data_IF_439173407187
#
_entry.id   IF_439173407187
#
_cell.length_a   1.000
_cell.length_b   1.000
_cell.length_c   1.000
_cell.angle_alpha   90.00
_cell.angle_beta   90.00
_cell.angle_gamma   90.00
#
_symmetry.space_group_name_H-M   'P 1'
#
loop_
_entity.id
_entity.type
_entity.pdbx_description
1 polymer ?
#
# COMPACT_ATOMS: atom_id res chain seq x y z
N UNK A 1 -13.72 -6.95 1.40
CA UNK A 1 -12.14 -6.40 1.81
C UNK A 1 -12.29 -6.00 3.48
N UNK A 2 -11.24 -6.76 4.12
CA UNK A 2 -11.06 -6.38 6.00
C UNK A 2 -10.78 -5.10 5.91
N UNK A 3 -11.50 -4.41 6.61
CA UNK A 3 -10.82 -2.80 7.32
C UNK A 3 -9.98 -3.01 7.57
N UNK A 4 -9.13 -2.00 7.42
CA UNK A 4 -7.91 -2.06 8.29
C UNK A 4 -7.89 -1.24 10.19
N UNK A 5 -6.94 -1.52 10.39
CA UNK A 5 -6.95 -1.77 11.89
C UNK A 5 -5.86 -0.82 12.61
N UNK A 6 -6.11 0.20 13.81
CA UNK A 6 -4.60 0.77 14.47
C UNK A 6 -4.01 0.19 14.34
N UNK A 7 -2.58 -0.08 14.30
CA UNK A 7 -1.69 -0.97 14.04
C UNK A 7 -0.88 -1.45 12.93
N UNK A 8 -1.88 -1.80 11.82
CA UNK A 8 -1.95 -2.22 10.82
C UNK A 8 -0.70 -2.11 10.30
N UNK A 9 0.28 -2.69 9.79
CA UNK A 9 1.09 -2.30 8.83
C UNK A 9 0.21 -2.02 6.60
N UNK A 10 0.60 -1.35 5.98
CA UNK A 10 -0.31 -1.20 5.07
C UNK A 10 1.04 -0.78 3.77
N UNK A 11 1.02 -0.69 2.52
CA UNK A 11 1.71 0.17 1.37
C UNK A 11 0.81 1.15 0.92
N UNK A 12 1.41 2.24 0.97
CA UNK A 12 0.73 3.37 0.07
C UNK A 12 1.64 3.29 -1.15
N UNK A 13 0.87 3.77 -2.37
CA UNK A 13 1.78 3.51 -3.51
C UNK A 13 2.85 5.02 -4.11
N UNK A 14 3.08 4.51 -3.85
CA UNK A 14 4.77 5.21 -4.66
C UNK A 14 5.59 5.74 -3.20
N UNK A 15 4.61 5.76 -2.23
CA UNK A 15 5.27 6.22 -0.86
C UNK A 15 6.10 4.96 0.03
N UNK A 16 5.35 3.73 -0.33
CA UNK A 16 5.43 2.65 0.55
C UNK A 16 5.36 2.11 1.38
N UNK A 17 5.95 1.84 2.94
CA UNK A 17 5.57 1.39 4.08
C UNK A 17 4.28 2.61 4.95
N UNK A 18 3.53 2.17 5.19
CA UNK A 18 2.91 2.66 6.32
C UNK A 18 2.44 2.18 7.61
N UNK A 19 2.09 2.87 8.63
CA UNK A 19 1.34 2.21 9.51
C UNK A 19 -0.02 3.03 9.78
N UNK A 20 -0.91 2.09 10.11
CA UNK A 20 -2.64 2.74 10.88
C UNK A 20 -2.17 3.47 12.04
N UNK A 21 -1.96 4.78 12.27
CA UNK A 21 -1.55 5.52 13.79
C UNK A 21 -3.02 5.56 14.48
N UNK A 22 -3.91 6.06 13.48
CA UNK A 22 -5.72 6.01 14.21
C UNK A 22 -6.60 5.37 13.57
N UNK A 23 -8.00 5.97 13.78
CA UNK A 23 -9.44 5.89 13.02
C UNK A 23 -9.88 6.47 13.84
N UNK A 24 -10.56 7.91 12.94
CA UNK A 24 -11.36 8.39 13.42
C UNK A 24 -12.62 8.76 12.78
N UNK A 25 -13.87 8.90 13.33
CA UNK A 25 -15.05 9.30 12.47
C UNK A 25 -14.98 10.63 13.10
N UNK A 26 -14.88 11.60 11.60
CA UNK A 26 -15.68 12.74 11.53
C UNK A 26 -16.63 13.07 10.92
N UNK A 27 -17.42 14.37 11.31
CA UNK A 27 -18.68 14.63 10.38
C UNK A 27 -19.06 16.28 10.22
N UNK A 28 -19.21 16.14 9.13
CA UNK A 28 -18.70 17.48 7.86
C UNK A 28 -20.26 17.64 7.39
N UNK A 29 -21.09 18.69 7.62
CA UNK A 29 -22.24 19.10 7.14
C UNK A 29 -23.26 18.43 7.57
N UNK A 30 -23.44 17.54 8.28
CA UNK A 30 -24.17 16.32 8.62
C UNK A 30 -23.46 14.52 8.40
N UNK A 31 -23.02 14.57 6.94
CA UNK A 31 -22.26 13.50 6.69
C UNK A 31 -21.06 12.98 7.14
N UNK A 32 -20.99 11.56 7.91
CA UNK A 32 -20.15 10.97 9.20
C UNK A 32 -19.20 10.64 7.42
N UNK A 33 -17.96 10.93 8.17
CA UNK A 33 -16.66 10.45 7.79
C UNK A 33 -15.98 9.72 8.32
N UNK A 34 -15.26 8.11 7.97
CA UNK A 34 -14.33 7.82 8.38
C UNK A 34 -13.41 7.69 8.22
N UNK A 35 -12.26 8.26 8.63
CA UNK A 35 -10.57 8.58 8.15
C UNK A 35 -9.79 7.56 8.51
N UNK A 36 -8.67 7.33 7.56
CA UNK A 36 -7.82 6.57 8.75
C UNK A 36 -6.39 7.71 8.42
N UNK A 37 -5.89 7.84 10.19
CA UNK A 37 -4.49 8.42 10.20
C UNK A 37 -3.35 7.64 9.55
N UNK A 38 -2.78 7.52 8.23
CA UNK A 38 -1.55 6.70 8.02
C UNK A 38 -0.22 7.55 8.44
N UNK A 39 0.67 6.61 9.26
CA UNK A 39 2.02 7.42 8.90
C UNK A 39 2.65 6.88 7.88
N UNK A 40 3.32 7.32 6.86
CA UNK A 40 4.45 7.12 6.48
C UNK A 40 5.84 6.86 6.47
N UNK A 41 6.43 5.66 6.98
CA UNK A 41 7.91 5.62 7.97
C UNK A 41 9.03 6.09 7.30
N UNK A 42 8.87 6.26 5.70
CA UNK A 42 10.30 6.54 5.01
C UNK A 42 10.59 8.47 5.43
N UNK A 43 9.32 8.91 5.97
CA UNK A 43 9.63 10.53 5.60
C UNK A 43 8.63 11.36 6.72
N UNK A 44 8.20 10.29 7.52
CA UNK A 44 7.21 10.45 9.20
C UNK A 44 5.97 11.35 8.83
N UNK A 45 5.56 11.45 7.68
CA UNK A 45 4.40 12.10 7.09
C UNK A 45 3.05 11.25 7.53
N UNK A 46 2.36 11.85 8.10
CA UNK A 46 0.75 11.74 8.26
C UNK A 46 0.13 12.37 7.04
N UNK A 47 -1.07 11.15 6.58
CA UNK A 47 -1.43 10.94 5.36
C UNK A 47 -3.09 10.81 5.84
N UNK A 48 -3.84 11.57 5.88
CA UNK A 48 -5.24 11.61 6.02
C UNK A 48 -5.59 10.87 5.09
N UNK A 49 -6.63 9.55 5.13
CA UNK A 49 -7.31 8.81 3.71
C UNK A 49 -8.94 8.50 4.32
N UNK A 50 -9.49 9.06 3.60
CA UNK A 50 -11.54 8.72 3.88
C UNK A 50 -11.46 6.82 3.32
N UNK A 51 -12.30 6.35 4.07
CA UNK A 51 -12.73 4.72 4.12
C UNK A 51 -13.39 4.44 2.98
N UNK A 52 -14.15 5.28 2.04
CA UNK A 52 -14.68 5.61 0.82
C UNK A 52 -13.64 5.06 0.04
N UNK A 53 -12.19 5.86 0.21
CA UNK A 53 -11.50 6.06 -0.91
C UNK A 53 -10.01 4.84 -0.71
N UNK A 54 -10.20 4.47 0.48
CA UNK A 54 -8.96 3.77 0.51
C UNK A 54 -8.46 3.12 -0.79
N UNK A 55 -9.48 1.66 -0.85
CA UNK A 55 -9.64 0.61 -2.09
C UNK A 55 -8.88 1.67 -3.46
N UNK A 56 -9.80 2.26 -3.75
CA UNK A 56 -9.36 2.98 -5.32
C UNK A 56 -8.07 4.28 -4.87
N UNK A 57 -7.39 4.72 -3.97
CA UNK A 57 -5.85 5.33 -3.99
C UNK A 57 -4.81 3.72 -4.33
N UNK A 58 -5.39 2.92 -3.45
CA UNK A 58 -4.75 1.42 -3.95
C UNK A 58 -3.97 0.84 -2.69
N UNK A 59 -4.47 1.67 -1.55
CA UNK A 59 -3.71 1.17 -0.12
C UNK A 59 -3.89 -0.31 0.00
N UNK A 60 -3.16 -1.34 0.38
CA UNK A 60 -2.94 -2.97 0.38
C UNK A 60 -1.86 -3.12 1.57
N UNK A 61 -2.53 -4.25 1.95
CA UNK A 61 -1.87 -5.19 3.10
C UNK A 61 -0.32 -5.49 2.31
N UNK A 62 0.89 -5.79 3.29
CA UNK A 62 2.27 -6.20 3.02
C UNK A 62 1.81 -8.19 2.28
N UNK A 63 3.07 -8.34 1.72
CA UNK A 63 2.42 -9.90 1.16
C UNK A 63 3.02 -10.45 1.95
N UNK A 64 2.36 -11.70 2.13
CA UNK A 64 2.59 -12.60 3.31
C UNK A 64 3.85 -13.31 3.19
N UNK A 65 4.51 -13.97 4.25
CA UNK A 65 6.08 -14.51 3.76
C UNK A 65 5.95 -15.74 3.09
N UNK A 66 5.02 -16.26 2.90
CA UNK A 66 5.02 -17.19 1.92
C UNK A 66 5.07 -16.84 0.61
N UNK A 67 4.15 -16.05 0.19
CA UNK A 67 4.39 -15.17 -0.89
C UNK A 67 5.66 -14.74 -1.17
N UNK A 68 6.54 -13.97 -0.09
CA UNK A 68 7.81 -13.62 -0.47
C UNK A 68 8.80 -14.77 -0.66
N UNK A 69 8.21 -15.99 -0.46
CA UNK A 69 9.53 -17.06 -0.44
C UNK A 69 9.17 -17.73 -2.34
N UNK A 70 7.88 -17.70 -2.55
CA UNK A 70 7.48 -17.76 -4.02
C UNK A 70 8.32 -16.79 -5.05
N UNK A 71 8.26 -15.48 -4.57
CA UNK A 71 8.82 -14.48 -5.34
C UNK A 71 10.30 -14.32 -5.72
N UNK A 72 11.00 -14.94 -4.05
CA UNK A 72 12.63 -14.90 -4.40
C UNK A 72 12.74 -16.58 -5.10
N UNK A 73 12.22 -17.52 -5.48
CA UNK A 73 12.12 -18.39 -6.09
C UNK A 73 11.83 -18.09 -7.68
N UNK A 74 11.17 -17.66 -7.61
CA UNK A 74 10.74 -16.78 -9.08
C UNK A 74 12.01 -16.25 -9.33
N UNK A 75 12.55 -15.41 -8.74
CA UNK A 75 13.70 -14.36 -9.09
C UNK A 75 15.02 -15.17 -9.22
N UNK A 76 15.16 -16.52 -8.32
CA UNK A 76 16.11 -16.99 -9.18
C UNK A 76 16.12 -18.35 -10.64
N UNK A 77 15.39 -18.55 -10.49
CA UNK A 77 14.78 -19.61 -11.94
C UNK A 77 13.62 -19.20 -12.92
N UNK A 78 13.05 -17.79 -13.19
CA UNK A 78 12.34 -17.18 -13.52
C UNK A 78 13.01 -16.69 -14.95
N UNK A 79 12.84 -17.37 -16.39
CA UNK A 79 13.29 -16.70 -17.14
C UNK A 79 12.87 -15.25 -17.96
N UNK A 80 13.41 -14.72 -18.08
CA UNK A 80 12.81 -13.01 -18.45
C UNK A 80 13.17 -12.98 -19.95
N UNK A 81 12.24 -12.82 -20.67
CA UNK A 81 11.96 -12.40 -21.78
C UNK A 81 12.36 -10.78 -21.69
N UNK A 82 13.62 -10.55 -22.80
CA UNK A 82 14.38 -9.37 -22.77
C UNK A 82 14.05 -9.06 -24.66
N UNK A 83 13.46 -7.55 -24.51
CA UNK A 83 13.75 -7.22 -25.73
C UNK A 83 15.79 -7.13 -26.03
N UNK A 84 16.33 -6.82 -27.15
CA UNK A 84 17.16 -6.77 -27.82
C UNK A 84 18.02 -5.68 -27.55
N UNK A 85 16.63 -4.47 -27.95
CA UNK A 85 16.95 -3.01 -27.66
C UNK A 85 16.80 -2.39 -25.82
N UNK A 86 18.12 -1.26 -26.34
CA UNK A 86 17.73 -1.29 -24.70
C UNK A 86 16.47 -0.24 -24.66
N UNK A 87 16.32 0.43 -25.38
CA UNK A 87 14.88 1.23 -25.39
C UNK A 87 13.75 0.63 -25.01
N UNK A 88 13.47 -0.68 -25.95
CA UNK A 88 12.23 -0.99 -25.11
C UNK A 88 12.50 -2.52 -23.77
N UNK A 89 14.00 -2.18 -23.72
CA UNK A 89 14.03 -2.87 -22.27
C UNK A 89 14.02 -1.68 -21.10
N UNK A 90 13.71 -0.67 -21.35
CA UNK A 90 13.72 0.06 -20.10
C UNK A 90 12.33 1.03 -19.81
N UNK A 91 11.53 0.88 -20.99
CA UNK A 91 10.15 1.09 -21.35
C UNK A 91 9.24 -0.16 -20.45
#
# INVERSE_FOLDING_TARGET
>A
MDSFKVGDKVIYPNQGLGVIEDIQDESHYGEKFRIYHLRILNNNTLVLVPFSNAEEIGIRKPVSAGRVRKIFEFMRTGEVDVMMNWKGRYK
#
